data_IF_490191213339
#
_entry.id   IF_490191213339
#
_cell.length_a   1.000
_cell.length_b   1.000
_cell.length_c   1.000
_cell.angle_alpha   90.00
_cell.angle_beta   90.00
_cell.angle_gamma   90.00
#
_symmetry.space_group_name_H-M   'P 1'
#
loop_
_entity.id
_entity.type
_entity.pdbx_description
1 polymer ?
#
# COMPACT_ATOMS: atom_id res chain seq x y z
N UNK A 1 17.24 49.34 -15.91
CA UNK A 1 16.82 49.36 -17.90
C UNK A 1 17.63 48.19 -17.64
N UNK A 2 16.78 47.40 -18.86
CA UNK A 2 16.53 46.46 -19.59
C UNK A 2 17.28 45.07 -19.72
N UNK A 3 17.08 43.83 -20.03
CA UNK A 3 15.65 43.61 -21.00
C UNK A 3 15.13 42.11 -21.07
N UNK A 4 14.03 41.97 -21.38
CA UNK A 4 13.53 40.43 -21.21
C UNK A 4 13.60 40.18 -22.80
N UNK A 5 14.01 38.71 -22.00
CA UNK A 5 13.51 37.76 -23.53
C UNK A 5 12.88 36.50 -22.74
N UNK A 6 11.56 35.96 -23.51
CA UNK A 6 10.67 35.20 -23.28
C UNK A 6 10.84 34.31 -25.07
N UNK A 7 10.88 32.92 -25.08
CA UNK A 7 10.10 32.14 -26.04
C UNK A 7 9.90 30.73 -25.56
N UNK A 8 9.20 29.96 -25.55
CA UNK A 8 7.81 29.67 -26.31
C UNK A 8 8.74 28.66 -27.28
N UNK A 9 7.92 27.46 -27.22
CA UNK A 9 7.28 26.60 -28.51
C UNK A 9 7.41 24.50 -27.61
N UNK A 10 6.65 23.75 -28.44
CA UNK A 10 5.02 23.48 -28.66
C UNK A 10 5.05 22.11 -28.90
N UNK A 11 3.74 21.60 -28.59
CA UNK A 11 2.87 20.85 -28.68
C UNK A 11 3.81 19.50 -29.69
N UNK A 12 3.39 18.20 -29.11
CA UNK A 12 3.16 17.15 -30.67
C UNK A 12 2.12 16.51 -29.54
N UNK A 13 0.82 16.62 -30.13
CA UNK A 13 -0.41 15.96 -30.17
C UNK A 13 0.09 14.72 -30.84
N UNK A 14 -0.25 13.27 -30.54
CA UNK A 14 -0.64 12.03 -31.35
C UNK A 14 -1.60 11.16 -30.92
N UNK A 15 -2.82 10.59 -31.71
CA UNK A 15 -3.85 9.87 -31.25
C UNK A 15 -4.25 8.92 -32.14
N UNK A 16 -4.71 8.16 -31.61
CA UNK A 16 -5.11 6.72 -32.46
C UNK A 16 -4.77 5.50 -33.10
N UNK A 17 -4.99 4.23 -32.47
CA UNK A 17 -5.76 3.57 -33.48
C UNK A 17 -6.16 2.65 -32.47
N UNK A 18 -7.87 2.22 -32.86
CA UNK A 18 -8.77 1.08 -31.88
C UNK A 18 -8.32 -0.41 -33.25
N UNK A 19 -8.19 -1.58 -32.08
CA UNK A 19 -8.13 -2.62 -33.14
C UNK A 19 -9.55 -3.52 -32.23
N UNK A 20 -10.51 -3.57 -32.37
CA UNK A 20 -11.94 -4.09 -32.43
C UNK A 20 -11.80 -5.26 -33.29
N UNK A 21 -11.53 -6.82 -33.03
CA UNK A 21 -12.22 -7.85 -33.84
C UNK A 21 -13.44 -8.61 -33.33
N UNK A 22 -14.09 -8.44 -33.59
CA UNK A 22 -15.30 -9.21 -33.54
C UNK A 22 -15.04 -10.35 -34.96
N UNK A 23 -15.31 -11.68 -34.23
CA UNK A 23 -16.00 -13.23 -35.38
C UNK A 23 -16.84 -14.02 -34.17
N UNK A 24 -18.10 -13.61 -34.81
CA UNK A 24 -19.07 -14.44 -34.79
C UNK A 24 -19.06 -15.97 -35.58
N UNK A 25 -19.17 -17.21 -35.10
CA UNK A 25 -19.82 -18.06 -35.61
C UNK A 25 -20.61 -18.83 -34.42
N UNK A 26 -21.78 -19.07 -35.26
CA UNK A 26 -22.68 -20.20 -34.75
C UNK A 26 -23.11 -21.01 -36.23
N UNK A 27 -23.18 -22.52 -36.19
CA UNK A 27 -23.96 -22.91 -36.96
C UNK A 27 -24.96 -24.24 -36.22
N UNK A 28 -25.88 -24.26 -36.77
CA UNK A 28 -27.21 -24.99 -36.53
C UNK A 28 -26.67 -26.38 -36.60
N UNK A 29 -27.74 -27.41 -35.50
CA UNK A 29 -28.17 -28.82 -35.97
C UNK A 29 -27.61 -29.39 -37.24
N UNK A 30 -27.49 -30.79 -36.49
CA UNK A 30 -28.26 -31.89 -36.59
C UNK A 30 -28.20 -33.53 -36.36
N UNK A 31 -29.63 -33.67 -36.05
CA UNK A 31 -29.57 -35.09 -35.41
C UNK A 31 -29.36 -36.20 -35.01
N UNK A 32 -30.04 -37.53 -34.17
CA UNK A 32 -29.90 -38.46 -34.08
C UNK A 32 -29.32 -39.31 -32.79
N UNK A 33 -29.78 -40.04 -32.26
CA UNK A 33 -29.89 -41.58 -31.79
C UNK A 33 -29.07 -42.17 -30.61
N UNK A 34 -29.65 -42.66 -29.49
CA UNK A 34 -29.47 -43.22 -28.43
C UNK A 34 -27.76 -43.84 -28.30
N UNK A 35 -27.79 -43.76 -26.47
CA UNK A 35 -28.47 -44.79 -25.72
C UNK A 35 -28.37 -44.20 -24.14
N UNK A 36 -29.16 -44.66 -23.57
CA UNK A 36 -29.20 -44.41 -21.66
C UNK A 36 -27.99 -45.62 -21.36
N UNK A 37 -26.87 -45.33 -20.46
CA UNK A 37 -25.82 -45.14 -19.10
C UNK A 37 -25.04 -44.39 -18.67
N UNK A 38 -24.86 -43.98 -17.84
CA UNK A 38 -24.01 -44.33 -16.75
C UNK A 38 -24.18 -43.65 -15.46
N UNK A 39 -24.54 -44.02 -14.44
CA UNK A 39 -25.43 -43.91 -13.25
C UNK A 39 -23.67 -43.13 -12.46
N UNK A 40 -23.76 -41.32 -12.64
CA UNK A 40 -22.37 -41.14 -12.22
C UNK A 40 -22.93 -40.46 -10.93
N UNK A 41 -22.54 -41.12 -9.51
CA UNK A 41 -22.93 -41.11 -8.16
C UNK A 41 -22.35 -39.49 -8.07
N UNK A 42 -23.44 -38.16 -8.07
CA UNK A 42 -23.51 -37.09 -7.19
C UNK A 42 -23.05 -37.24 -5.73
N UNK A 43 -21.22 -37.34 -5.89
CA UNK A 43 -20.68 -36.99 -4.35
C UNK A 43 -21.10 -35.34 -4.74
N UNK A 44 -22.16 -34.58 -4.15
CA UNK A 44 -22.01 -33.30 -4.32
C UNK A 44 -21.11 -32.74 -2.73
N UNK A 45 -19.77 -32.47 -3.53
CA UNK A 45 -19.25 -31.95 -2.84
C UNK A 45 -19.50 -30.34 -2.96
N UNK A 46 -20.08 -30.14 -2.34
CA UNK A 46 -20.58 -28.86 -1.78
C UNK A 46 -19.41 -27.93 -1.52
N UNK A 47 -18.61 -27.32 -2.66
CA UNK A 47 -17.38 -26.50 -2.05
C UNK A 47 -18.58 -25.19 -1.56
N UNK A 48 -18.72 -25.05 -0.13
CA UNK A 48 -18.35 -24.56 0.47
C UNK A 48 -17.61 -22.94 0.12
N UNK A 49 -18.13 -22.11 -1.18
CA UNK A 49 -17.79 -20.90 -1.25
C UNK A 49 -17.72 -20.26 0.27
N UNK A 50 -16.84 -20.18 1.08
CA UNK A 50 -16.56 -19.54 2.33
C UNK A 50 -16.44 -18.03 1.76
N UNK A 51 -17.64 -17.56 1.76
CA UNK A 51 -18.02 -16.07 1.60
C UNK A 51 -17.60 -15.31 3.13
N UNK A 52 -15.75 -15.77 2.66
CA UNK A 52 -15.45 -14.98 4.27
C UNK A 52 -14.36 -13.51 3.51
N UNK A 53 -15.43 -12.82 2.97
CA UNK A 53 -15.08 -11.55 2.78
C UNK A 53 -15.16 -10.91 4.11
N UNK A 54 -14.30 -10.26 4.03
CA UNK A 54 -13.29 -9.58 5.37
C UNK A 54 -13.29 -9.89 6.98
N UNK A 55 -12.47 -10.59 6.87
CA UNK A 55 -11.52 -10.47 8.01
C UNK A 55 -9.89 -9.75 7.62
N UNK A 56 -10.69 -8.81 7.68
CA UNK A 56 -9.50 -7.57 7.62
C UNK A 56 -8.45 -7.88 9.13
N UNK A 57 -7.60 -8.35 8.80
CA UNK A 57 -6.86 -8.39 10.33
C UNK A 57 -7.05 -7.26 11.55
N UNK A 58 -7.74 -7.76 12.13
CA UNK A 58 -8.11 -6.52 12.80
C UNK A 58 -7.30 -6.21 13.76
N UNK A 59 -6.85 -4.86 13.52
CA UNK A 59 -5.67 -4.22 14.18
C UNK A 59 -5.82 -3.69 15.39
N UNK A 60 -4.50 -4.01 16.02
CA UNK A 60 -4.80 -3.73 17.38
C UNK A 60 -5.17 -2.97 18.00
N UNK A 61 -6.31 -2.80 18.91
CA UNK A 61 -6.58 -1.50 19.94
C UNK A 61 -5.67 -0.55 19.51
N UNK A 62 -5.88 0.94 19.28
CA UNK A 62 -4.65 1.90 19.39
C UNK A 62 -4.81 2.25 20.87
N UNK A 63 -3.45 1.95 21.12
CA UNK A 63 -3.20 2.22 22.84
C UNK A 63 -2.18 3.10 22.79
N UNK A 64 -2.89 4.44 23.43
CA UNK A 64 -2.07 5.57 23.61
C UNK A 64 -0.85 5.44 24.71
N UNK A 65 -1.37 4.67 25.14
CA UNK A 65 -0.58 4.26 26.68
C UNK A 65 0.91 2.89 26.39
N UNK A 66 1.14 3.19 25.07
CA UNK A 66 2.09 2.39 25.00
C UNK A 66 3.56 2.89 25.07
N UNK A 67 4.57 2.61 25.76
CA UNK A 67 5.86 2.84 25.75
C UNK A 67 6.61 2.94 24.62
N UNK A 68 6.89 4.19 23.81
CA UNK A 68 7.86 4.25 22.60
C UNK A 68 9.09 3.40 22.76
N UNK A 69 9.77 3.26 23.41
CA UNK A 69 10.76 2.60 23.98
C UNK A 69 10.83 1.02 23.43
N UNK A 70 9.26 0.71 23.37
CA UNK A 70 9.44 -0.71 23.56
C UNK A 70 8.80 -1.31 22.12
N UNK A 71 8.09 0.01 21.41
CA UNK A 71 7.09 -0.78 20.75
C UNK A 71 6.80 0.73 19.58
N UNK A 72 6.85 0.54 18.49
CA UNK A 72 6.15 1.91 17.54
C UNK A 72 4.80 1.77 17.77
N UNK A 73 4.84 3.59 18.08
CA UNK A 73 3.24 3.73 18.02
C UNK A 73 2.57 3.90 16.82
N UNK A 74 1.76 2.58 16.97
CA UNK A 74 0.61 2.87 15.68
C UNK A 74 -0.46 3.92 16.33
N UNK A 75 -0.84 4.85 15.16
CA UNK A 75 -1.98 5.75 14.92
C UNK A 75 -2.53 5.85 14.20
N UNK A 76 -3.62 6.82 13.71
CA UNK A 76 -4.50 6.87 12.54
C UNK A 76 -4.47 8.46 12.30
N UNK A 77 -4.87 8.50 10.70
CA UNK A 77 -4.54 9.66 9.99
C UNK A 77 -5.93 10.68 10.46
N UNK A 78 -5.46 11.69 11.26
CA UNK A 78 -7.25 12.70 11.44
C UNK A 78 -7.81 13.84 10.66
N UNK A 79 -6.68 13.54 9.70
CA UNK A 79 -7.60 14.56 8.03
C UNK A 79 -8.43 14.04 7.47
N UNK A 80 -9.01 14.72 7.21
CA UNK A 80 -10.43 14.56 6.37
C UNK A 80 -10.16 14.44 4.63
N UNK A 81 -9.25 15.38 4.59
CA UNK A 81 -8.38 15.31 3.07
C UNK A 81 -6.79 15.30 2.98
N UNK A 82 -6.41 14.61 2.00
CA UNK A 82 -5.08 14.85 1.65
C UNK A 82 -4.26 16.13 2.66
N UNK A 83 -3.39 15.68 3.08
CA UNK A 83 -2.75 17.05 3.60
C UNK A 83 -0.97 16.62 3.56
N UNK A 84 -0.40 17.74 3.84
CA UNK A 84 1.17 17.44 4.01
C UNK A 84 2.22 17.08 5.11
N UNK A 85 1.48 16.36 5.90
CA UNK A 85 2.04 15.24 6.74
C UNK A 85 2.92 14.50 6.87
N UNK A 86 3.07 13.53 5.16
CA UNK A 86 3.50 12.94 5.02
C UNK A 86 5.30 14.41 4.38
N UNK A 87 5.26 14.88 4.25
CA UNK A 87 6.30 15.86 3.89
C UNK A 87 7.24 16.02 5.38
N UNK A 88 6.97 16.23 6.23
CA UNK A 88 7.02 16.42 7.57
C UNK A 88 8.77 15.78 8.32
N UNK A 89 9.40 15.99 8.62
CA UNK A 89 10.52 15.30 9.09
C UNK A 89 10.12 14.79 10.16
N UNK A 90 10.73 13.26 10.33
CA UNK A 90 10.54 12.42 11.67
C UNK A 90 11.55 13.36 12.43
N UNK A 91 11.80 13.04 13.35
CA UNK A 91 12.48 13.52 14.76
C UNK A 91 12.61 11.93 15.71
N UNK A 92 13.72 11.10 14.61
CA UNK A 92 14.37 9.94 15.28
C UNK A 92 15.26 9.82 16.56
N UNK A 93 15.25 11.24 17.26
CA UNK A 93 16.58 11.73 18.40
C UNK A 93 16.15 10.50 19.70
N UNK A 94 14.85 10.11 20.02
CA UNK A 94 14.43 9.54 20.98
C UNK A 94 13.18 8.88 20.91
N UNK A 95 12.80 7.73 21.35
CA UNK A 95 11.53 7.48 21.28
C UNK A 95 10.31 7.98 20.99
N UNK A 96 10.47 8.99 22.31
CA UNK A 96 9.45 10.23 22.55
C UNK A 96 9.32 11.00 21.53
N UNK A 97 10.73 11.66 20.99
CA UNK A 97 10.35 12.67 20.14
C UNK A 97 10.33 11.88 18.80
N UNK A 98 10.06 10.87 18.45
CA UNK A 98 9.48 9.90 17.13
C UNK A 98 8.13 9.98 17.44
N UNK A 99 7.63 8.89 18.66
CA UNK A 99 6.41 9.17 18.62
C UNK A 99 5.74 10.81 18.78
N UNK A 100 6.40 11.46 19.19
CA UNK A 100 5.68 12.97 18.88
C UNK A 100 5.58 13.62 17.16
N UNK A 101 6.64 13.31 17.04
CA UNK A 101 6.76 13.54 15.01
C UNK A 101 5.57 12.86 14.56
N UNK A 102 5.27 11.67 15.21
CA UNK A 102 4.22 10.27 14.36
C UNK A 102 3.12 11.27 14.83
N UNK A 103 2.93 11.81 15.86
CA UNK A 103 1.19 12.43 16.15
C UNK A 103 0.96 13.82 15.31
N UNK A 104 2.08 14.75 14.84
CA UNK A 104 1.84 16.12 14.42
C UNK A 104 1.95 15.22 12.92
N UNK A 105 2.35 14.21 12.62
CA UNK A 105 2.12 13.39 10.96
C UNK A 105 0.93 12.98 11.13
N UNK A 106 0.16 12.54 11.84
CA UNK A 106 -1.18 11.87 11.55
C UNK A 106 -2.02 13.33 11.65
N UNK A 107 -1.82 13.90 12.45
CA UNK A 107 -2.93 15.38 12.29
C UNK A 107 -3.02 15.81 11.57
N UNK A 108 -1.93 15.56 9.98
CA UNK A 108 -2.08 16.56 8.90
C UNK A 108 -2.24 15.54 7.90
N UNK A 109 -2.42 14.05 8.06
CA UNK A 109 -2.63 12.83 6.73
C UNK A 109 -4.25 12.55 7.52
N UNK A 110 -4.51 11.86 5.81
CA UNK A 110 -5.59 10.85 6.24
C UNK A 110 -5.11 9.37 6.74
N UNK A 111 -6.13 8.55 6.82
CA UNK A 111 -5.94 7.29 7.51
C UNK A 111 -5.52 6.23 6.74
N UNK A 112 -5.66 6.82 5.01
CA UNK A 112 -4.80 5.88 4.05
C UNK A 112 -3.66 6.69 4.19
N UNK A 113 -2.81 7.43 4.18
CA UNK A 113 -1.68 8.11 4.45
C UNK A 113 -0.83 7.47 4.97
N UNK A 114 -1.25 7.78 6.01
CA UNK A 114 -0.48 7.25 7.65
C UNK A 114 -0.71 6.10 7.46
N UNK A 115 -1.57 5.16 6.92
CA UNK A 115 -1.44 3.54 7.06
C UNK A 115 -0.40 2.97 6.20
N UNK A 116 -0.14 3.73 5.19
CA UNK A 116 1.11 3.61 4.25
C UNK A 116 2.24 3.79 4.95
N UNK A 117 2.46 5.06 5.81
CA UNK A 117 3.63 5.15 6.59
C UNK A 117 3.80 4.13 7.78
N UNK A 118 2.55 3.60 8.22
CA UNK A 118 2.57 2.68 9.59
C UNK A 118 2.91 1.13 8.98
N UNK A 119 2.38 1.23 7.95
CA UNK A 119 3.25 -0.38 7.21
C UNK A 119 4.73 -0.18 6.51
N UNK A 120 5.46 0.86 6.29
CA UNK A 120 6.53 1.45 6.03
C UNK A 120 7.28 1.12 7.24
N UNK A 121 6.91 2.03 8.26
CA UNK A 121 7.64 1.75 9.65
C UNK A 121 8.21 -0.31 9.97
N UNK A 122 7.05 -0.45 9.68
CA UNK A 122 6.18 -1.98 10.65
C UNK A 122 7.42 -3.06 9.08
N UNK A 123 7.35 -2.96 8.32
CA UNK A 123 8.06 -3.53 7.26
C UNK A 123 9.57 -3.22 7.64
N UNK A 124 9.65 -1.60 7.45
CA UNK A 124 11.32 -2.08 7.61
C UNK A 124 12.17 -2.22 8.98
N UNK A 125 11.20 -2.42 10.08
CA UNK A 125 12.07 -3.13 11.44
C UNK A 125 11.86 -4.36 11.15
N UNK A 126 11.42 -5.22 10.83
CA UNK A 126 11.32 -6.70 10.46
C UNK A 126 12.06 -7.34 9.74
N UNK A 127 12.17 -6.50 8.23
CA UNK A 127 12.71 -6.77 7.07
C UNK A 127 14.18 -5.80 6.74
N UNK A 128 14.13 -4.67 7.04
CA UNK A 128 15.55 -4.46 6.42
C UNK A 128 16.47 -4.86 6.96
N UNK A 129 17.04 -5.27 6.31
CA UNK A 129 19.11 -5.49 5.93
C UNK A 129 20.12 -4.83 7.22
N UNK A 130 19.62 -3.62 7.65
CA UNK A 130 20.62 -2.92 8.20
C UNK A 130 21.00 -3.27 9.96
N UNK A 131 20.48 -4.63 10.18
CA UNK A 131 20.64 -4.93 11.71
C UNK A 131 20.65 -4.27 12.49
N UNK A 132 19.54 -3.85 13.24
CA UNK A 132 19.32 -3.23 13.84
C UNK A 132 19.27 -3.67 15.45
N UNK A 133 19.95 -3.54 15.98
CA UNK A 133 20.15 -4.41 17.62
C UNK A 133 18.98 -3.56 18.86
N UNK A 134 18.68 -2.37 18.40
CA UNK A 134 17.07 -1.93 19.70
C UNK A 134 16.53 -0.96 18.31
N UNK A 135 15.23 -0.95 19.19
CA UNK A 135 14.32 -0.06 18.33
C UNK A 135 14.61 1.76 18.53
N UNK A 136 15.41 2.16 19.05
CA UNK A 136 16.10 3.26 19.73
C UNK A 136 16.99 3.32 18.27
N UNK A 137 17.65 2.37 18.05
CA UNK A 137 18.84 2.23 16.84
C UNK A 137 17.44 2.65 15.32
N UNK A 138 16.96 1.83 15.70
CA UNK A 138 15.42 1.98 14.56
C UNK A 138 15.15 3.34 14.35
N UNK A 139 14.40 4.20 15.59
CA UNK A 139 14.21 5.75 15.38
C UNK A 139 15.22 6.47 15.01
N UNK A 140 17.07 6.11 15.73
CA UNK A 140 17.97 6.80 14.93
C UNK A 140 18.42 7.18 13.61
N UNK A 141 18.20 5.62 12.86
CA UNK A 141 18.27 5.65 11.45
C UNK A 141 17.43 6.41 10.71
N UNK A 142 16.01 6.36 10.90
CA UNK A 142 15.09 7.77 10.19
C UNK A 142 14.62 8.43 10.82
N UNK A 143 15.83 9.19 11.61
CA UNK A 143 16.08 10.44 12.16
C UNK A 143 16.11 11.53 11.06
N UNK A 144 15.55 12.62 10.62
CA UNK A 144 15.55 13.65 9.20
C UNK A 144 14.81 12.63 8.09
N UNK A 145 14.26 11.75 8.30
CA UNK A 145 13.53 11.11 7.18
C UNK A 145 12.08 11.97 7.03
N UNK A 146 11.62 12.19 5.82
CA UNK A 146 9.93 12.25 5.70
C UNK A 146 9.07 10.70 5.85
N UNK A 147 8.02 11.22 5.94
CA UNK A 147 7.23 9.82 6.15
C UNK A 147 7.32 9.51 4.22
N UNK A 148 7.23 10.22 3.78
CA UNK A 148 7.37 9.84 1.82
C UNK A 148 8.75 9.11 1.73
N UNK A 149 9.82 10.13 2.19
CA UNK A 149 10.87 9.15 2.45
C UNK A 149 10.84 7.53 2.83
N UNK A 150 10.27 7.11 3.66
CA UNK A 150 10.10 6.20 4.58
C UNK A 150 9.41 5.35 3.72
N UNK A 151 8.54 5.04 3.53
CA UNK A 151 7.62 4.92 2.40
C UNK A 151 8.34 4.01 0.95
N UNK A 152 9.31 5.31 0.61
CA UNK A 152 9.95 4.85 -0.73
C UNK A 152 11.05 4.19 -0.30
N UNK A 153 11.98 3.93 0.76
CA UNK A 153 12.84 3.20 1.49
C UNK A 153 12.02 1.99 1.57
N UNK A 154 10.75 1.37 1.93
CA UNK A 154 10.56 0.68 2.19
C UNK A 154 9.81 -0.02 0.54
N UNK A 155 9.47 0.75 0.24
CA UNK A 155 9.06 -0.22 -1.28
C UNK A 155 10.66 -0.22 -2.20
N UNK A 156 11.84 0.47 -2.05
CA UNK A 156 12.70 0.13 -2.17
C UNK A 156 13.45 -1.75 -1.90
N UNK A 157 13.23 -1.48 -0.57
CA UNK A 157 13.75 -2.88 -0.02
C UNK A 157 13.08 -3.82 -0.47
N UNK A 158 11.44 -4.19 -0.71
CA UNK A 158 10.71 -4.97 -0.69
C UNK A 158 10.56 -5.38 -1.92
N UNK A 159 11.09 -4.82 -3.18
CA UNK A 159 11.59 -4.72 -4.41
C UNK A 159 12.46 -5.47 -4.74
N UNK A 160 13.41 -5.06 -3.89
CA UNK A 160 15.40 -5.90 -4.41
C UNK A 160 15.09 -7.13 -3.42
N UNK A 161 14.03 -7.49 -2.88
CA UNK A 161 13.59 -9.12 -2.59
C UNK A 161 13.45 -10.15 -3.41
N UNK A 162 11.79 -9.50 -4.09
CA UNK A 162 11.01 -10.16 -4.93
C UNK A 162 12.30 -10.47 -6.56
N UNK A 163 13.58 -10.32 -6.56
CA UNK A 163 14.13 -10.35 -7.48
C UNK A 163 14.87 -11.61 -7.01
#
# INVERSE_FOLDING_TARGET
MKKSIAATCAVICTALVLSACSKDQEPEETAATEQPSEQTAENQREVRRSTERESQPSRPPFRRDQDPAEVIPAMDGEAEAEGYGLTMLIDGSSPQAFKESLELIAMDTTSEQYQQLDAALRYLQVYSTDGWGSLEEFYQTLDGMTGEEIIERANRHSSDRGR
#
